data_IF_240219787772
#
_entry.id   IF_240219787772
#
_cell.length_a   1.000
_cell.length_b   1.000
_cell.length_c   1.000
_cell.angle_alpha   90.00
_cell.angle_beta   90.00
_cell.angle_gamma   90.00
#
_symmetry.space_group_name_H-M   'P 1'
#
loop_
_entity.id
_entity.type
_entity.pdbx_description
1 polymer ?
#
# COMPACT_ATOMS: atom_id res chain seq x y z
N UNK A 1 -3.64 7.83 3.67
CA UNK A 1 -3.08 6.98 3.01
C UNK A 1 -3.23 5.25 2.63
N UNK A 2 -4.43 4.69 2.59
CA UNK A 2 -5.01 3.39 2.24
C UNK A 2 -4.76 3.87 0.81
N UNK A 3 -5.96 4.88 0.18
CA UNK A 3 -6.12 4.93 -1.63
C UNK A 3 -4.11 5.11 -2.01
N UNK A 4 -3.62 5.99 -1.55
CA UNK A 4 -2.15 6.50 -2.43
C UNK A 4 -1.21 5.37 -1.58
N UNK A 5 -1.29 4.42 -0.90
CA UNK A 5 -0.12 3.08 -1.21
C UNK A 5 -1.23 2.28 -1.58
N UNK A 6 -2.04 2.21 -2.30
CA UNK A 6 -2.69 0.97 -3.13
C UNK A 6 -2.10 1.66 -4.93
N UNK A 7 -2.16 3.34 -5.08
CA UNK A 7 -2.13 3.68 -6.24
C UNK A 7 -0.37 3.57 -6.12
N UNK A 8 0.50 3.61 -5.05
CA UNK A 8 2.20 3.16 -4.85
C UNK A 8 2.37 2.22 -5.47
N UNK A 9 1.73 0.96 -4.82
CA UNK A 9 2.03 -0.39 -5.34
C UNK A 9 1.59 -0.73 -6.52
N UNK A 10 0.35 -0.16 -7.19
CA UNK A 10 0.12 -0.23 -8.60
C UNK A 10 1.14 -0.03 -9.44
N UNK A 11 1.60 1.51 -9.22
CA UNK A 11 2.42 2.17 -10.20
C UNK A 11 3.68 1.82 -9.85
N UNK A 12 4.25 0.72 -8.78
CA UNK A 12 5.76 0.25 -8.62
C UNK A 12 6.68 1.41 -8.48
N UNK A 13 6.09 1.88 -7.55
CA UNK A 13 6.89 3.22 -6.80
C UNK A 13 7.23 3.26 -4.99
N UNK A 14 8.02 3.03 -4.67
CA UNK A 14 8.52 2.87 -2.97
C UNK A 14 8.20 3.93 -2.32
N UNK A 15 7.39 3.60 -0.87
CA UNK A 15 6.80 4.94 -0.06
C UNK A 15 8.27 5.29 1.05
N UNK A 16 8.14 6.46 0.99
CA UNK A 16 8.38 6.88 2.30
C UNK A 16 7.51 7.75 3.31
N UNK A 17 6.45 6.30 3.80
CA UNK A 17 6.22 6.65 4.55
C UNK A 17 6.43 7.85 5.96
N UNK A 18 5.29 8.97 6.16
CA UNK A 18 5.62 10.28 7.03
C UNK A 18 3.93 10.05 7.44
N UNK A 19 3.64 9.00 8.92
CA UNK A 19 2.46 9.24 9.31
C UNK A 19 2.33 10.28 10.47
N UNK A 20 1.04 10.78 9.54
CA UNK A 20 0.67 12.29 10.35
C UNK A 20 -0.37 12.10 11.47
N UNK A 21 -1.45 11.15 11.63
CA UNK A 21 -2.74 11.00 12.19
C UNK A 21 -3.18 9.49 12.29
N UNK A 22 -3.89 8.81 13.04
CA UNK A 22 -5.04 8.01 13.20
C UNK A 22 -4.42 6.50 12.48
N UNK A 23 -5.17 6.52 11.43
CA UNK A 23 -5.03 4.98 10.67
C UNK A 23 -3.60 5.07 9.61
N UNK A 24 -2.63 5.95 9.20
CA UNK A 24 -2.01 6.21 8.75
C UNK A 24 -0.49 5.60 9.19
N UNK A 25 -0.71 5.49 10.69
CA UNK A 25 0.28 4.61 11.90
C UNK A 25 0.11 2.57 11.22
N UNK A 26 -1.15 2.57 10.99
CA UNK A 26 -1.63 1.15 10.67
C UNK A 26 -1.12 1.17 9.23
N UNK A 27 -1.00 1.75 8.43
CA UNK A 27 -0.88 1.77 7.20
C UNK A 27 0.42 1.79 6.42
N UNK A 28 1.09 2.74 7.60
CA UNK A 28 2.74 3.15 7.73
C UNK A 28 3.12 1.55 7.78
N UNK A 29 2.73 0.71 8.79
CA UNK A 29 3.20 -0.20 9.47
C UNK A 29 2.83 -1.56 8.33
N UNK A 30 2.03 -1.33 7.28
CA UNK A 30 1.22 -2.34 6.58
C UNK A 30 2.49 -2.09 5.72
N UNK A 31 2.76 -1.09 5.31
CA UNK A 31 3.36 -0.33 4.21
C UNK A 31 4.87 -0.76 4.05
N UNK A 32 5.35 -0.77 5.49
CA UNK A 32 7.05 -1.18 5.67
C UNK A 32 7.41 -2.32 6.39
N UNK A 33 6.93 -2.67 7.20
CA UNK A 33 6.99 -4.18 8.16
C UNK A 33 6.56 -5.38 7.39
N UNK A 34 5.07 -5.23 6.90
CA UNK A 34 4.52 -6.00 6.47
C UNK A 34 4.51 -6.51 4.80
N UNK A 35 4.63 -5.42 3.89
CA UNK A 35 4.38 -5.53 2.99
C UNK A 35 5.92 -5.51 2.53
N UNK A 36 6.65 -4.46 3.03
CA UNK A 36 8.33 -4.12 2.98
C UNK A 36 8.18 -3.18 1.49
N UNK A 37 7.32 -2.42 1.55
CA UNK A 37 7.36 -1.58 -0.04
C UNK A 37 8.29 -0.11 0.10
N UNK A 38 8.61 0.52 1.27
CA UNK A 38 8.94 1.45 1.60
C UNK A 38 9.94 1.56 3.05
N UNK A 39 10.24 3.15 3.51
CA UNK A 39 10.84 3.05 4.76
C UNK A 39 10.15 3.91 5.64
N UNK A 40 10.43 4.11 6.54
CA UNK A 40 9.26 5.13 7.69
C UNK A 40 10.06 6.47 8.23
N UNK A 41 9.73 7.52 8.13
CA UNK A 41 10.37 8.55 8.62
C UNK A 41 9.49 8.46 10.52
N UNK A 42 10.61 8.84 10.91
CA UNK A 42 10.52 9.03 12.33
C UNK A 42 11.21 10.69 12.96
N UNK A 43 10.05 11.37 13.77
CA UNK A 43 10.54 12.50 14.22
C UNK A 43 11.62 12.18 15.05
N UNK A 44 12.53 12.67 15.60
CA UNK A 44 14.13 12.62 16.43
C UNK A 44 13.63 12.06 18.13
N UNK A 45 12.24 12.68 18.48
CA UNK A 45 11.64 12.11 19.59
C UNK A 45 11.25 11.11 19.46
N UNK A 46 11.18 10.34 18.68
CA UNK A 46 10.14 9.59 18.52
C UNK A 46 8.67 9.44 19.01
N UNK A 47 8.15 10.83 19.17
CA UNK A 47 6.83 11.21 19.70
C UNK A 47 6.08 11.58 18.48
N UNK A 48 5.04 10.96 18.74
CA UNK A 48 3.71 10.37 17.81
C UNK A 48 3.37 11.28 16.69
N UNK A 49 3.50 12.76 17.47
CA UNK A 49 3.33 14.35 16.71
C UNK A 49 4.91 15.06 16.85
N UNK A 50 5.50 14.27 16.86
CA UNK A 50 7.06 15.29 16.89
C UNK A 50 6.92 15.79 15.35
N UNK A 51 7.71 17.03 15.60
CA UNK A 51 8.52 17.72 14.03
C UNK A 51 9.49 16.54 13.33
N UNK A 52 9.35 16.67 12.41
CA UNK A 52 10.77 16.02 11.69
C UNK A 52 11.45 17.17 10.95
N UNK A 53 13.00 16.97 11.42
CA UNK A 53 13.84 17.99 11.15
C UNK A 53 14.10 17.79 9.04
N UNK A 54 14.01 18.83 8.88
CA UNK A 54 14.92 18.47 7.42
C UNK A 54 15.71 18.19 7.00
N UNK A 55 16.95 18.15 7.73
CA UNK A 55 18.40 17.28 7.69
C UNK A 55 17.54 15.38 7.87
N UNK A 56 16.74 14.98 8.58
CA UNK A 56 15.69 13.85 8.66
C UNK A 56 15.22 13.48 7.29
N UNK A 57 14.49 14.30 7.16
CA UNK A 57 13.87 13.95 5.62
C UNK A 57 15.03 13.71 4.52
N UNK A 58 15.48 14.53 4.40
CA UNK A 58 16.84 14.66 3.18
C UNK A 58 17.44 13.24 2.89
N UNK A 59 18.14 12.73 4.73
CA UNK A 59 18.32 11.64 5.16
C UNK A 59 17.84 10.19 4.48
N UNK A 60 17.13 10.45 4.71
CA UNK A 60 15.92 9.19 3.86
C UNK A 60 15.02 9.06 3.21
N UNK A 61 15.64 10.72 2.33
CA UNK A 61 14.96 10.53 0.63
C UNK A 61 16.55 9.96 0.26
N UNK A 62 17.46 10.10 0.56
CA UNK A 62 18.81 9.43 -0.46
C UNK A 62 18.50 7.92 0.07
N UNK A 63 18.19 7.42 1.54
CA UNK A 63 18.34 6.15 1.92
C UNK A 63 17.32 5.34 1.19
N UNK A 64 16.06 5.79 0.99
CA UNK A 64 15.39 5.83 -0.24
C UNK A 64 15.81 5.63 -1.70
N UNK A 65 16.26 6.52 -2.24
CA UNK A 65 16.50 6.15 -3.45
C UNK A 65 17.97 5.56 -3.62
N UNK A 66 18.87 5.66 -2.66
CA UNK A 66 20.36 5.58 -2.91
C UNK A 66 20.57 4.07 -1.98
N UNK A 67 20.26 4.50 -1.06
CA UNK A 67 20.58 3.59 0.51
C UNK A 67 19.93 1.88 0.04
N UNK A 68 20.73 1.06 0.92
CA UNK A 68 20.54 -0.78 0.65
C UNK A 68 18.60 -0.91 1.35
N UNK A 69 18.53 0.05 2.15
CA UNK A 69 16.74 0.01 2.70
C UNK A 69 16.02 0.57 1.42
N UNK A 70 16.29 1.41 0.59
CA UNK A 70 15.69 1.77 -0.47
C UNK A 70 15.86 0.84 -1.51
N UNK A 71 16.92 0.06 -1.67
CA UNK A 71 16.93 -0.87 -2.93
C UNK A 71 15.94 -1.70 -2.78
N UNK A 72 15.96 -2.34 -1.30
CA UNK A 72 14.95 -3.80 -0.92
C UNK A 72 13.77 -3.27 -0.97
N UNK A 73 13.39 -1.83 -0.71
CA UNK A 73 12.23 -1.46 -0.79
C UNK A 73 11.51 -1.60 -2.27
N UNK A 74 12.44 -0.79 -3.07
CA UNK A 74 12.38 -0.53 -4.60
C UNK A 74 12.05 -1.91 -5.33
N UNK A 75 12.72 -2.95 -5.05
CA UNK A 75 12.77 -4.46 -5.60
C UNK A 75 11.02 -4.85 -5.39
N UNK A 76 10.74 -5.10 -3.78
CA UNK A 76 10.22 -5.30 -2.89
C UNK A 76 8.60 -4.71 -3.79
N UNK A 77 8.22 -3.40 -4.29
CA UNK A 77 7.02 -3.04 -4.84
C UNK A 77 7.04 -3.37 -6.41
N UNK A 78 8.34 -3.02 -6.70
CA UNK A 78 8.09 -4.27 -8.91
C UNK A 78 7.25 -5.49 -8.31
N UNK A 79 7.61 -6.51 -7.42
CA UNK A 79 7.27 -7.73 -7.23
C UNK A 79 5.85 -7.56 -7.06
N UNK A 80 5.63 -6.93 -6.12
CA UNK A 80 3.83 -6.39 -5.29
C UNK A 80 3.19 -6.04 -6.89
N UNK A 81 3.57 -5.11 -7.30
CA UNK A 81 3.02 -4.66 -8.96
C UNK A 81 3.07 -5.43 -9.67
N UNK A 82 3.74 -6.36 -9.60
CA UNK A 82 3.17 -7.41 -11.13
C UNK A 82 2.05 -8.31 -10.36
N UNK A 83 2.18 -8.64 -8.74
CA UNK A 83 0.93 -9.29 -8.60
C UNK A 83 -0.31 -8.91 -8.83
N UNK A 84 -0.12 -7.76 -8.16
CA UNK A 84 -1.41 -6.59 -8.49
C UNK A 84 -2.15 -6.57 -10.05
N UNK A 85 -1.56 -6.41 -10.53
CA UNK A 85 -1.52 -6.36 -12.03
C UNK A 85 -2.01 -8.37 -12.66
N UNK A 86 -1.72 -9.00 -12.08
CA UNK A 86 -1.85 -10.14 -12.55
C UNK A 86 -3.62 -10.32 -11.25
N UNK A 87 -3.28 -10.08 -10.17
CA UNK A 87 -5.04 -9.88 -9.52
C UNK A 87 -5.99 -9.42 -10.40
N UNK A 88 -6.14 -8.11 -10.90
CA UNK A 88 -6.74 -7.65 -11.89
C UNK A 88 -6.83 -8.16 -13.13
N UNK A 89 -6.37 -8.57 -13.66
CA UNK A 89 -6.22 -8.96 -15.42
C UNK A 89 -7.40 -10.06 -15.29
N UNK A 90 -8.06 -10.46 -16.39
CA UNK A 90 -8.83 -11.02 -16.87
C UNK A 90 -8.75 -12.70 -16.33
N UNK A 91 -9.34 -13.03 -15.37
CA UNK A 91 -9.23 -14.30 -14.95
C UNK A 91 -8.19 -14.10 -13.54
N UNK A 92 -7.79 -13.41 -13.41
CA UNK A 92 -7.02 -13.00 -11.94
C UNK A 92 -8.17 -12.80 -11.06
N UNK A 93 -7.27 -12.99 -9.44
CA UNK A 93 -8.42 -13.27 -8.34
C UNK A 93 -8.68 -12.41 -7.83
N UNK A 94 -8.78 -11.20 -8.40
CA UNK A 94 -9.66 -10.04 -8.02
C UNK A 94 -10.74 -9.47 -9.07
N UNK A 95 -10.68 -10.28 -10.18
CA UNK A 95 -11.25 -9.83 -11.16
C UNK A 95 -12.78 -10.97 -11.01
N UNK A 96 -12.03 -12.27 -10.63
CA UNK A 96 -12.95 -13.37 -10.21
C UNK A 96 -13.84 -12.94 -8.93
N UNK A 97 -12.98 -12.66 -8.24
CA UNK A 97 -13.92 -11.79 -6.20
C UNK A 97 -15.18 -11.04 -7.20
N UNK A 98 -14.73 -10.37 -8.29
CA UNK A 98 -15.65 -9.25 -8.01
C UNK A 98 -16.93 -10.26 -9.18
N UNK A 99 -16.77 -10.55 -10.15
CA UNK A 99 -17.68 -11.86 -10.70
C UNK A 99 -18.10 -12.45 -9.85
N UNK A 100 -17.61 -13.30 -8.80
CA UNK A 100 -18.65 -13.66 -7.52
C UNK A 100 -19.91 -12.78 -7.25
N UNK A 101 -18.78 -11.92 -6.37
CA UNK A 101 -19.71 -10.65 -6.22
C UNK A 101 -21.01 -9.83 -6.94
N UNK A 102 -20.87 -10.01 -8.37
CA UNK A 102 -21.84 -9.71 -9.17
C UNK A 102 -22.91 -10.46 -9.67
N UNK A 103 -22.41 -11.60 -9.45
CA UNK A 103 -23.23 -12.99 -9.40
C UNK A 103 -24.53 -13.71 -7.94
N UNK A 104 -23.88 -13.14 -7.12
CA UNK A 104 -24.02 -13.18 -5.92
C UNK A 104 -25.51 -12.14 -5.50
N UNK A 105 -25.27 -10.61 -6.03
CA UNK A 105 -25.99 -9.89 -6.21
C UNK A 105 -26.97 -9.50 -6.98
N UNK A 106 -26.32 -9.87 -8.11
CA UNK A 106 -27.91 -9.57 -8.83
C UNK A 106 -28.47 -11.58 -9.12
N UNK A 107 -27.83 -12.68 -8.55
CA UNK A 107 -28.56 -13.56 -8.04
C UNK A 107 -29.29 -13.59 -7.37
N UNK A 108 -29.34 -12.82 -5.85
CA UNK A 108 -30.36 -12.18 -4.79
C UNK A 108 -31.45 -11.69 -5.48
N UNK A 109 -31.55 -10.90 -6.68
CA UNK A 109 -32.52 -10.25 -7.05
C UNK A 109 -34.05 -11.29 -7.74
N UNK A 110 -33.36 -12.03 -7.82
CA UNK A 110 -34.45 -13.49 -8.64
C UNK A 110 -35.38 -13.99 -8.20
N UNK A 111 -35.24 -13.67 -6.67
CA UNK A 111 -35.29 -15.59 -5.80
C UNK A 111 -36.32 -14.49 -5.03
N UNK A 112 -36.52 -13.13 -4.48
CA UNK A 112 -37.08 -12.97 -3.75
C UNK A 112 -38.23 -12.03 -4.43
N UNK A 113 -38.83 -12.46 -5.47
CA UNK A 113 -40.35 -11.80 -6.32
C UNK A 113 -41.17 -13.56 -6.42
N UNK A 114 -40.63 -14.08 -6.18
CA UNK A 114 -41.99 -15.70 -5.89
C UNK A 114 -41.84 -16.80 -4.93
N UNK A 115 -42.03 -15.78 -3.70
CA UNK A 115 -42.11 -16.40 -2.13
C UNK A 115 -43.23 -15.80 -1.47
#
# INVERSE_FOLDING_TARGET
MGGSALESMCAGVAILAMPLMAEQHLNARMVVEEVGMGLRLWPRNMAPRGIVEAEEVAKMVVELMEGEGGKRARKRVKEVSECAYGAMKEGGSSSRTLDLLIDHVCGEGANKVFK
#
